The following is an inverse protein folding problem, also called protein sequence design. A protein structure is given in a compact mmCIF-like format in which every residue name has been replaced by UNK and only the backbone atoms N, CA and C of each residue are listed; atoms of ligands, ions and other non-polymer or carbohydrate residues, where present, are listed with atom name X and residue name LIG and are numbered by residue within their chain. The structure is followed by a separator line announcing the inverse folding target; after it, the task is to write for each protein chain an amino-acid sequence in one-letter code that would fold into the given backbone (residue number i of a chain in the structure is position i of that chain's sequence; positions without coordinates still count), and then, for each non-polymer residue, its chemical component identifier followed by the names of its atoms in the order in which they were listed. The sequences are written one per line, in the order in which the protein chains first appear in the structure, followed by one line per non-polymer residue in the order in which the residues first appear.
data_IF_260581724836
#
_entry.id   IF_260581724836
#
_cell.length_a   1.000
_cell.length_b   1.000
_cell.length_c   1.000
_cell.angle_alpha   90.00
_cell.angle_beta   90.00
_cell.angle_gamma   90.00
#
_symmetry.space_group_name_H-M   'P 1'
#
loop_
_entity.id
_entity.type
_entity.pdbx_description
1 polymer ?
#
# COMPACT_ATOMS: atom_id res chain seq x y z
N UNK A 1 3.16 20.87 2.32
CA UNK A 1 4.28 20.32 2.56
C UNK A 1 5.30 21.91 2.97
N UNK A 2 5.24 22.22 4.44
CA UNK A 2 6.12 22.89 4.28
C UNK A 2 7.54 23.07 4.01
N UNK A 3 8.19 23.62 3.27
CA UNK A 3 9.29 23.60 2.99
C UNK A 3 10.34 24.24 3.88
N UNK A 4 11.19 23.17 4.98
CA UNK A 4 12.35 23.38 5.52
C UNK A 4 12.99 24.40 5.12
N UNK A 5 13.59 25.12 6.13
CA UNK A 5 14.53 25.96 6.11
C UNK A 5 15.76 25.68 5.42
N UNK A 6 16.52 26.22 4.80
CA UNK A 6 18.10 25.90 4.61
C UNK A 6 18.55 25.24 5.39
N UNK A 7 18.42 26.15 6.82
CA UNK A 7 19.33 25.01 7.95
C UNK A 7 18.91 24.40 8.39
N UNK A 8 17.37 24.16 8.63
CA UNK A 8 17.01 22.49 9.26
C UNK A 8 17.31 21.47 8.21
N UNK A 9 17.29 21.64 6.83
CA UNK A 9 17.76 20.78 5.76
C UNK A 9 18.99 20.29 6.09
N UNK A 10 19.97 21.16 6.18
CA UNK A 10 21.48 21.13 6.47
C UNK A 10 21.57 20.34 7.59
N UNK A 11 20.88 20.94 8.98
CA UNK A 11 20.79 20.20 9.89
C UNK A 11 20.46 18.57 9.77
N UNK A 12 19.32 18.37 9.40
CA UNK A 12 19.02 16.65 9.07
C UNK A 12 19.99 16.09 7.95
N UNK A 13 20.74 16.54 7.46
CA UNK A 13 21.45 16.15 6.06
C UNK A 13 22.78 15.76 7.02
N UNK A 14 23.45 16.51 7.99
CA UNK A 14 24.07 16.42 8.92
C UNK A 14 23.80 15.31 10.04
N UNK A 15 22.85 15.43 10.43
CA UNK A 15 22.45 14.42 11.08
C UNK A 15 22.21 12.80 10.77
N UNK A 16 22.17 12.62 9.80
CA UNK A 16 22.07 11.28 9.04
C UNK A 16 23.30 10.93 8.48
N UNK A 17 24.30 11.98 8.23
CA UNK A 17 25.80 11.43 7.85
C UNK A 17 26.41 10.97 9.50
N UNK A 18 25.99 11.22 9.85
CA UNK A 18 26.49 10.91 11.45
C UNK A 18 25.85 10.02 12.06
N UNK A 19 24.54 9.85 11.83
CA UNK A 19 24.38 8.37 11.85
C UNK A 19 24.98 7.03 11.24
N UNK A 20 24.90 7.20 9.74
CA UNK A 20 25.70 6.49 8.85
C UNK A 20 27.00 6.44 9.38
N UNK A 21 28.06 7.18 9.81
CA UNK A 21 29.26 7.32 10.29
C UNK A 21 29.29 6.55 11.24
N UNK A 22 29.05 6.52 12.87
CA UNK A 22 28.60 5.72 13.52
C UNK A 22 28.41 4.22 13.05
N UNK A 23 27.35 4.03 12.04
CA UNK A 23 27.19 2.67 11.48
C UNK A 23 28.77 1.98 10.53
N UNK A 24 29.59 2.56 10.84
CA UNK A 24 30.77 2.56 9.89
C UNK A 24 30.38 2.88 8.27
N UNK A 25 29.44 2.56 8.13
CA UNK A 25 28.70 2.67 6.47
C UNK A 25 29.49 3.69 5.21
N UNK A 26 29.70 4.97 6.03
CA UNK A 26 30.94 6.72 5.64
C UNK A 26 31.74 6.18 6.41
N UNK A 27 32.89 6.92 6.13
CA UNK A 27 33.87 7.44 6.04
C UNK A 27 33.91 8.97 6.23
N UNK A 28 34.64 9.74 6.92
CA UNK A 28 34.92 11.16 6.76
C UNK A 28 36.18 11.12 6.14
N UNK A 29 36.55 11.69 5.27
CA UNK A 29 37.94 12.06 4.64
C UNK A 29 37.90 13.29 4.99
N UNK A 30 37.51 14.78 4.79
CA UNK A 30 37.44 15.77 4.93
C UNK A 30 36.51 16.48 5.59
N UNK A 31 36.47 17.48 6.11
CA UNK A 31 35.32 18.37 6.66
C UNK A 31 34.57 18.46 6.03
N UNK A 32 34.05 17.96 4.64
CA UNK A 32 32.30 17.63 3.83
C UNK A 32 32.45 17.46 2.68
N UNK A 33 33.47 16.22 2.81
CA UNK A 33 33.54 15.00 2.25
C UNK A 33 33.68 13.66 3.21
N UNK A 34 32.40 13.17 2.38
CA UNK A 34 32.19 11.52 2.79
C UNK A 34 32.63 10.20 1.73
N UNK A 35 33.34 9.27 2.24
CA UNK A 35 33.90 7.88 1.04
C UNK A 35 32.51 6.76 1.89
N UNK A 36 32.51 6.26 1.08
CA UNK A 36 31.31 4.72 1.45
C UNK A 36 32.39 4.02 1.68
N UNK A 37 32.35 3.18 2.93
CA UNK A 37 33.06 2.24 3.08
C UNK A 37 32.88 0.95 2.88
N UNK A 38 33.24 -0.77 2.70
CA UNK A 38 33.08 -1.89 2.09
C UNK A 38 31.92 -2.08 3.08
N UNK A 39 31.71 -1.89 4.43
CA UNK A 39 30.61 -2.27 4.84
C UNK A 39 29.30 -1.58 4.78
N UNK A 40 29.72 -0.35 4.20
CA UNK A 40 28.28 0.83 3.53
C UNK A 40 27.98 0.13 2.52
N UNK A 41 28.66 -0.56 1.44
CA UNK A 41 28.65 -0.87 0.30
C UNK A 41 27.50 -2.41 0.63
N UNK A 42 28.29 -2.78 0.87
CA UNK A 42 27.89 -4.23 1.72
C UNK A 42 26.24 -4.15 2.19
N UNK A 43 26.19 -3.34 2.97
CA UNK A 43 24.66 -2.59 3.17
C UNK A 43 23.74 -2.46 2.49
N UNK A 44 23.71 -1.62 1.02
CA UNK A 44 23.59 -1.61 -0.01
C UNK A 44 23.36 -2.28 -0.78
N UNK A 45 23.99 -3.77 -0.90
CA UNK A 45 24.05 -4.53 -1.51
C UNK A 45 23.32 -5.54 -1.18
N UNK A 46 22.79 -5.65 0.02
CA UNK A 46 22.18 -6.89 0.86
C UNK A 46 20.05 -6.29 0.73
N UNK A 47 20.60 -4.67 1.10
CA UNK A 47 19.23 -4.16 0.74
C UNK A 47 18.35 -3.83 -0.22
N UNK A 48 19.17 -4.04 -1.54
CA UNK A 48 18.72 -3.88 -2.77
C UNK A 48 18.73 -5.32 -3.29
N UNK A 49 19.34 -6.67 -2.45
CA UNK A 49 19.48 -7.59 -2.89
C UNK A 49 20.32 -8.05 -4.29
N UNK A 50 21.37 -7.77 -4.30
CA UNK A 50 22.37 -7.22 -5.56
C UNK A 50 23.24 -8.03 -4.80
N UNK A 51 24.42 -8.92 -5.33
CA UNK A 51 25.77 -9.14 -4.71
C UNK A 51 26.57 -8.49 -4.62
N UNK A 52 26.99 -7.20 -6.02
CA UNK A 52 27.57 -5.96 -6.45
C UNK A 52 27.35 -4.95 -6.33
N UNK A 53 27.38 -3.66 -5.90
CA UNK A 53 26.96 -2.23 -6.48
C UNK A 53 28.25 -2.02 -7.56
N UNK A 54 27.83 -1.88 -8.75
CA UNK A 54 28.31 -1.62 -9.66
C UNK A 54 29.68 -0.34 -9.43
N UNK A 55 30.65 -0.95 -9.58
CA UNK A 55 31.99 0.08 -9.58
C UNK A 55 32.10 1.56 -10.07
N UNK A 56 31.51 2.06 -11.11
CA UNK A 56 30.65 2.75 -12.10
C UNK A 56 29.45 3.41 -11.47
N UNK A 57 28.95 3.41 -10.09
CA UNK A 57 27.49 3.52 -10.03
C UNK A 57 27.72 5.50 -10.26
N UNK A 58 26.83 5.83 -11.17
CA UNK A 58 26.41 6.65 -11.78
C UNK A 58 24.89 7.50 -10.78
N UNK A 59 24.81 8.04 -9.99
CA UNK A 59 24.09 8.53 -9.04
C UNK A 59 22.56 8.70 -9.87
N UNK A 60 22.69 9.47 -10.74
CA UNK A 60 21.16 9.73 -11.79
C UNK A 60 20.92 7.90 -12.02
N UNK A 61 21.20 7.10 -12.79
CA UNK A 61 21.08 5.79 -12.93
C UNK A 61 20.31 5.24 -11.90
N UNK A 62 21.53 5.00 -10.58
CA UNK A 62 20.98 4.48 -9.46
C UNK A 62 19.90 4.96 -8.41
N UNK A 63 19.55 6.35 -8.67
CA UNK A 63 18.32 7.06 -7.95
C UNK A 63 17.05 6.66 -8.79
N UNK A 64 17.22 6.67 -10.23
CA UNK A 64 15.95 6.88 -11.13
C UNK A 64 15.46 5.45 -11.11
N UNK A 65 16.30 4.25 -11.35
CA UNK A 65 16.04 3.19 -10.80
C UNK A 65 15.67 2.32 -10.40
N UNK A 66 17.19 1.68 -9.99
CA UNK A 66 17.71 0.55 -8.71
C UNK A 66 16.95 1.19 -7.04
N UNK A 67 16.85 2.38 -6.82
CA UNK A 67 16.38 2.96 -5.61
C UNK A 67 14.76 3.10 -6.29
N UNK A 68 14.03 3.19 -6.71
CA UNK A 68 12.89 3.48 -7.45
C UNK A 68 12.25 1.73 -7.26
N UNK A 69 13.23 1.00 -7.75
CA UNK A 69 12.67 -0.31 -8.26
C UNK A 69 12.64 -1.05 -6.65
N UNK A 70 13.54 -0.59 -5.42
CA UNK A 70 13.77 -0.73 -4.16
C UNK A 70 12.56 -0.80 -3.25
N UNK A 71 12.13 0.89 -3.83
CA UNK A 71 11.28 1.87 -3.31
C UNK A 71 9.68 0.78 -3.84
N UNK A 72 9.17 0.61 -4.39
CA UNK A 72 8.19 -0.52 -5.21
C UNK A 72 8.45 -1.90 -5.21
N UNK A 73 9.73 -2.55 -4.69
CA UNK A 73 9.95 -3.73 -3.69
C UNK A 73 10.10 -4.82 -5.16
N UNK A 74 10.18 -4.56 -5.50
CA UNK A 74 10.47 -5.10 -7.31
C UNK A 74 11.69 -5.92 -7.12
N UNK A 75 11.99 -7.29 -7.70
CA UNK A 75 13.11 -7.71 -7.88
C UNK A 75 14.42 -6.91 -8.16
N UNK A 76 15.64 -7.56 -7.82
CA UNK A 76 16.94 -6.80 -8.64
C UNK A 76 17.08 -6.62 -9.90
N UNK A 77 17.54 -5.41 -10.48
CA UNK A 77 17.42 -5.52 -11.57
C UNK A 77 18.76 -5.79 -12.26
N UNK A 78 18.45 -6.33 -13.86
CA UNK A 78 19.67 -6.51 -14.63
C UNK A 78 19.54 -5.38 -15.45
N UNK A 79 20.37 -5.06 -16.52
CA UNK A 79 20.74 -4.09 -17.97
C UNK A 79 19.73 -3.68 -18.07
N UNK A 80 18.50 -4.91 -18.86
CA UNK A 80 17.37 -4.66 -19.71
C UNK A 80 16.51 -4.23 -18.76
N UNK A 81 15.81 -5.06 -17.43
CA UNK A 81 15.43 -4.63 -16.57
C UNK A 81 15.54 -3.04 -16.04
N UNK A 82 16.24 -2.69 -16.35
CA UNK A 82 16.92 -1.13 -15.24
C UNK A 82 16.47 -0.06 -16.47
N UNK A 83 16.97 -0.41 -17.34
CA UNK A 83 16.33 0.66 -19.01
C UNK A 83 14.78 0.58 -18.82
N UNK A 84 14.01 -0.69 -18.46
CA UNK A 84 12.63 -0.54 -18.39
C UNK A 84 12.18 0.53 -17.30
N UNK A 85 12.42 -0.20 -16.09
CA UNK A 85 12.31 0.95 -15.38
C UNK A 85 12.94 2.39 -15.31
N UNK A 86 13.73 2.76 -15.90
CA UNK A 86 14.34 4.15 -16.39
C UNK A 86 13.43 4.54 -17.51
N UNK A 87 12.49 4.12 -18.35
CA UNK A 87 11.50 4.47 -19.32
C UNK A 87 10.27 4.94 -18.67
N UNK A 88 9.23 6.08 -19.47
CA UNK A 88 8.00 6.29 -18.75
C UNK A 88 7.10 4.96 -18.43
N UNK A 89 6.76 4.42 -19.48
CA UNK A 89 6.21 3.41 -18.98
C UNK A 89 6.32 2.00 -18.65
N UNK A 90 7.49 1.62 -18.39
CA UNK A 90 8.10 0.69 -17.98
C UNK A 90 7.96 1.04 -16.34
N UNK A 91 8.17 2.30 -15.98
CA UNK A 91 8.19 3.07 -14.38
C UNK A 91 6.31 2.96 -14.01
N UNK A 92 5.58 3.81 -15.17
CA UNK A 92 3.89 3.28 -14.70
C UNK A 92 3.61 1.98 -14.72
N UNK A 93 4.01 0.83 -15.59
CA UNK A 93 3.50 -0.15 -15.12
C UNK A 93 3.99 -1.05 -13.77
N UNK A 94 5.41 -0.51 -13.35
CA UNK A 94 5.04 -1.41 -11.95
C UNK A 94 4.85 -0.50 -11.01
N UNK A 95 5.06 0.97 -11.35
CA UNK A 95 3.62 1.69 -10.23
C UNK A 95 2.39 1.05 -9.99
N UNK A 96 1.67 0.34 -11.21
CA UNK A 96 0.56 -0.26 -11.20
C UNK A 96 0.47 -0.85 -10.62
N UNK A 97 1.70 -2.27 -11.07
CA UNK A 97 1.56 -3.14 -10.49
C UNK A 97 1.86 -3.40 -8.85
N UNK A 98 2.28 -2.54 -8.09
CA UNK A 98 2.66 -2.10 -6.90
C UNK A 98 1.70 -2.21 -6.01
N UNK A 99 0.62 -0.91 -6.56
CA UNK A 99 -0.64 -0.50 -6.08
C UNK A 99 -1.68 -0.97 -5.53
N UNK A 100 -2.00 -1.80 -7.05
CA UNK A 100 -3.16 -2.79 -7.15
C UNK A 100 -2.97 -4.55 -6.78
N UNK A 101 -1.36 -4.44 -6.88
CA UNK A 101 -1.11 -5.63 -6.71
C UNK A 101 -0.95 -6.66 -7.99
N UNK A 102 -1.04 -6.04 -9.17
CA UNK A 102 -1.59 -6.93 -10.40
C UNK A 102 -0.77 -7.92 -10.70
N UNK A 103 -1.63 -9.38 -11.48
CA UNK A 103 -0.97 -10.67 -11.62
C UNK A 103 -0.20 -10.42 -12.83
N UNK A 104 1.19 -9.41 -13.25
CA UNK A 104 1.66 -9.13 -14.40
C UNK A 104 3.03 -9.20 -14.33
N UNK A 105 4.17 -9.65 -15.44
CA UNK A 105 5.37 -9.41 -14.79
C UNK A 105 5.61 -8.14 -14.16
N UNK A 106 6.94 -8.75 -12.96
CA UNK A 106 7.23 -7.47 -12.63
C UNK A 106 8.02 -5.87 -13.28
N UNK A 107 8.11 -6.34 -14.59
CA UNK A 107 8.78 -5.81 -15.11
C UNK A 107 8.50 -5.85 -16.68
N UNK A 108 6.56 -6.04 -16.43
CA UNK A 108 5.86 -5.76 -17.82
C UNK A 108 5.78 -4.66 -18.72
N UNK A 109 4.90 -4.76 -19.56
CA UNK A 109 4.45 -3.45 -20.31
C UNK A 109 3.81 -2.59 -19.57
N UNK A 110 3.38 -1.13 -19.98
CA UNK A 110 1.89 -0.30 -19.38
C UNK A 110 0.97 -1.37 -20.31
N UNK A 111 0.53 -1.78 -21.10
CA UNK A 111 -0.54 -2.38 -21.45
C UNK A 111 -0.87 -3.46 -21.29
N UNK A 112 0.29 -4.65 -20.69
CA UNK A 112 0.09 -5.51 -19.77
C UNK A 112 -0.98 -5.14 -18.10
N UNK A 113 0.11 -4.51 -17.38
CA UNK A 113 -0.24 -4.19 -16.30
C UNK A 113 -2.30 -3.37 -16.48
N UNK A 114 -1.99 -2.24 -17.55
CA UNK A 114 -3.62 -1.87 -17.34
C UNK A 114 -4.67 -2.59 -17.64
N UNK A 115 -4.35 -3.34 -18.36
CA UNK A 115 -5.50 -4.72 -19.06
C UNK A 115 -5.63 -5.28 -17.84
N UNK A 116 -4.67 -6.16 -17.04
CA UNK A 116 -4.86 -6.54 -15.61
C UNK A 116 -5.91 -5.73 -14.58
N UNK A 117 -5.50 -4.44 -14.78
CA UNK A 117 -6.18 -3.53 -13.66
C UNK A 117 -7.28 -3.70 -14.25
N UNK A 118 -8.09 -3.24 -15.04
CA UNK A 118 -9.07 -3.12 -15.83
C UNK A 118 -9.82 -4.44 -15.55
N UNK A 119 -8.99 -5.46 -15.87
CA UNK A 119 -9.85 -6.66 -15.47
C UNK A 119 -10.17 -7.05 -14.12
N UNK A 120 -9.56 -6.76 -13.32
CA UNK A 120 -9.42 -6.94 -11.91
C UNK A 120 -10.68 -6.17 -11.43
N UNK A 121 -11.02 -4.84 -11.89
CA UNK A 121 -11.99 -3.79 -12.03
C UNK A 121 -13.12 -4.44 -12.14
N UNK A 122 -13.51 -4.80 -13.43
CA UNK A 122 -14.42 -5.93 -14.07
C UNK A 122 -15.14 -6.87 -13.12
N UNK A 123 -14.04 -7.47 -12.36
CA UNK A 123 -14.55 -8.68 -11.62
C UNK A 123 -14.72 -7.76 -10.14
N UNK A 124 -14.56 -6.62 -10.00
CA UNK A 124 -15.00 -6.00 -8.39
C UNK A 124 -16.29 -6.05 -7.93
N UNK A 125 -17.20 -6.38 -7.49
CA UNK A 125 -18.78 -6.24 -7.22
C UNK A 125 -19.09 -5.00 -7.14
N UNK A 126 -18.18 -4.15 -6.55
CA UNK A 126 -18.69 -2.92 -5.68
C UNK A 126 -18.74 -2.36 -7.03
N UNK A 127 -17.63 -2.07 -8.13
CA UNK A 127 -17.41 -1.37 -9.64
C UNK A 127 -18.45 -1.77 -10.55
N UNK A 128 -18.70 -3.36 -10.52
CA UNK A 128 -19.72 -3.87 -11.24
C UNK A 128 -21.25 -3.25 -11.18
N UNK A 129 -21.50 -3.39 -9.80
CA UNK A 129 -22.53 -2.28 -9.29
C UNK A 129 -22.68 -0.73 -9.30
N UNK A 130 -21.89 0.06 -9.64
CA UNK A 130 -21.29 1.20 -10.02
C UNK A 130 -21.69 1.20 -11.70
N UNK A 131 -20.85 0.92 -11.85
CA UNK A 131 -21.41 0.22 -13.80
C UNK A 131 -22.77 -0.08 -13.90
N UNK A 132 -23.60 -0.59 -13.29
CA UNK A 132 -24.63 -1.00 -14.07
C UNK A 132 -25.65 0.70 -13.68
N UNK A 133 -25.43 0.94 -11.97
CA UNK A 133 -26.69 2.50 -11.79
C UNK A 133 -26.20 3.50 -13.24
N UNK A 134 -24.23 3.19 -13.87
CA UNK A 134 -23.98 4.92 -14.70
C UNK A 134 -24.44 4.03 -16.27
N UNK A 135 -24.86 3.31 -16.04
CA UNK A 135 -25.01 2.21 -17.74
C UNK A 135 -26.49 2.54 -18.42
N UNK A 136 -27.43 4.03 -17.94
CA UNK A 136 -28.19 4.35 -18.63
C UNK A 136 -27.43 5.53 -19.36
N UNK A 137 -26.28 5.72 -18.81
CA UNK A 137 -25.55 7.29 -19.52
C UNK A 137 -24.54 6.91 -20.50
N UNK A 138 -23.86 5.64 -20.10
CA UNK A 138 -22.97 4.53 -20.75
C UNK A 138 -23.72 4.71 -22.00
N UNK A 139 -24.60 3.90 -21.99
CA UNK A 139 -25.39 3.49 -23.49
C UNK A 139 -26.16 4.46 -24.76
N UNK A 140 -25.46 6.19 -23.94
CA UNK A 140 -26.17 6.67 -24.99
C UNK A 140 -24.55 7.13 -26.04
N UNK A 141 -22.84 6.54 -25.66
CA UNK A 141 -22.47 6.71 -25.98
C UNK A 141 -22.02 5.35 -26.95
N UNK A 142 -20.71 6.07 -28.01
CA UNK A 142 -20.38 4.53 -28.26
C UNK A 142 -20.03 3.35 -27.83
N UNK A 143 -21.01 2.12 -28.01
CA UNK A 143 -19.75 1.00 -27.13
C UNK A 143 -18.40 0.84 -28.43
N UNK A 144 -17.15 0.97 -27.35
CA UNK A 144 -16.03 0.86 -28.03
C UNK A 144 -15.24 0.88 -26.71
N UNK A 145 -14.06 -0.07 -26.96
CA UNK A 145 -12.82 -0.39 -26.08
C UNK A 145 -12.82 1.01 -25.39
N UNK A 146 -12.39 2.22 -25.40
CA UNK A 146 -11.84 3.83 -25.33
C UNK A 146 -13.22 3.75 -23.87
N UNK A 147 -14.63 4.06 -24.64
CA UNK A 147 -15.29 3.99 -23.46
C UNK A 147 -15.43 3.15 -22.40
N UNK A 148 -15.22 2.18 -22.61
CA UNK A 148 -15.63 1.00 -21.48
C UNK A 148 -13.84 1.53 -20.47
N UNK A 149 -12.63 1.97 -21.50
CA UNK A 149 -11.40 2.32 -20.14
C UNK A 149 -11.55 3.46 -19.55
N UNK A 150 -12.62 3.80 -20.19
CA UNK A 150 -12.51 5.64 -19.57
C UNK A 150 -13.83 5.61 -18.63
N UNK A 151 -14.66 4.63 -18.69
CA UNK A 151 -15.67 4.59 -17.84
C UNK A 151 -14.88 3.96 -16.23
N UNK A 152 -14.27 2.75 -16.38
CA UNK A 152 -13.60 2.11 -15.32
C UNK A 152 -12.40 2.84 -14.93
N UNK A 153 -11.69 3.73 -15.70
CA UNK A 153 -10.45 4.27 -15.09
C UNK A 153 -11.21 5.69 -14.30
N UNK A 154 -12.27 6.49 -14.76
CA UNK A 154 -12.86 7.31 -14.00
C UNK A 154 -13.33 7.00 -12.64
N UNK A 155 -13.92 5.48 -12.77
CA UNK A 155 -14.27 4.69 -11.24
C UNK A 155 -13.33 5.10 -10.34
N UNK A 156 -12.04 4.34 -10.93
CA UNK A 156 -11.21 4.59 -9.99
C UNK A 156 -10.62 6.43 -9.57
N UNK A 157 -10.50 6.72 -10.91
CA UNK A 157 -10.06 8.45 -10.62
C UNK A 157 -10.92 9.42 -9.80
N UNK A 158 -12.12 9.09 -9.81
CA UNK A 158 -12.70 9.80 -9.32
C UNK A 158 -13.05 11.64 -9.71
N UNK A 159 -12.63 11.98 -11.17
CA UNK A 159 -12.24 13.11 -11.11
C UNK A 159 -13.51 14.03 -11.17
N UNK A 160 -13.39 15.20 -11.03
CA UNK A 160 -14.32 16.42 -11.02
C UNK A 160 -15.17 15.91 -12.36
N UNK A 161 -14.55 16.34 -13.74
CA UNK A 161 -15.49 16.01 -14.72
C UNK A 161 -14.47 14.56 -15.55
N UNK A 162 -15.04 14.03 -16.26
CA UNK A 162 -15.17 12.27 -16.94
C UNK A 162 -13.57 12.98 -17.85
N UNK A 163 -12.71 12.02 -17.79
CA UNK A 163 -11.78 11.98 -18.91
C UNK A 163 -11.61 11.04 -19.83
N UNK A 164 -11.29 11.19 -21.24
CA UNK A 164 -10.50 10.08 -21.81
C UNK A 164 -9.76 9.30 -21.16
N UNK A 165 -9.75 7.81 -21.48
CA UNK A 165 -8.50 7.08 -20.85
C UNK A 165 -6.99 7.30 -20.89
N UNK A 166 -6.89 7.77 -22.18
CA UNK A 166 -5.42 8.44 -22.59
C UNK A 166 -4.83 9.05 -21.31
N UNK A 167 -5.86 10.19 -20.74
CA UNK A 167 -5.65 11.25 -19.63
C UNK A 167 -6.06 10.39 -18.36
N UNK A 168 -7.08 9.99 -18.18
CA UNK A 168 -7.13 9.15 -17.01
C UNK A 168 -6.24 8.38 -16.30
N UNK A 169 -5.43 7.46 -17.71
CA UNK A 169 -4.01 6.65 -17.03
C UNK A 169 -3.21 7.23 -15.99
N UNK A 170 -2.74 8.35 -16.90
CA UNK A 170 -1.43 8.75 -16.37
C UNK A 170 -1.80 9.87 -14.78
N UNK A 171 -3.39 10.47 -14.92
CA UNK A 171 -3.73 11.03 -13.75
C UNK A 171 -3.91 9.79 -12.82
N UNK A 172 -4.32 8.80 -12.79
CA UNK A 172 -4.37 7.85 -11.65
C UNK A 172 -3.50 7.09 -11.13
N UNK A 173 -2.10 7.07 -12.08
CA UNK A 173 -1.02 6.62 -11.44
C UNK A 173 -0.38 7.47 -10.94
N UNK A 174 -0.52 9.38 -11.13
CA UNK A 174 0.21 10.37 -10.49
C UNK A 174 -0.66 10.34 -8.81
N UNK A 175 -1.88 10.25 -9.04
CA UNK A 175 -2.55 10.09 -7.52
C UNK A 175 -2.31 9.10 -7.12
N UNK A 176 -1.83 7.64 -7.33
CA UNK A 176 -1.63 6.52 -6.56
C UNK A 176 -0.60 6.40 -5.90
N UNK A 177 0.54 7.15 -7.09
CA UNK A 177 2.34 7.65 -6.18
C UNK A 177 2.27 8.83 -5.53
N UNK A 178 1.04 9.73 -5.41
CA UNK A 178 0.98 10.78 -4.56
C UNK A 178 1.96 11.95 -5.01
N UNK A 179 2.18 12.29 -6.38
CA UNK A 179 2.47 12.47 -7.08
C UNK A 179 1.58 13.49 -7.43
N UNK A 180 2.45 15.02 -7.60
CA UNK A 180 2.05 16.60 -8.13
C UNK A 180 1.34 16.26 -9.86
N UNK A 181 2.27 15.62 -10.81
CA UNK A 181 2.44 15.90 -11.80
C UNK A 181 2.69 14.42 -12.83
N UNK A 182 2.40 13.96 -13.93
CA UNK A 182 1.94 12.64 -14.80
C UNK A 182 3.79 12.39 -15.07
N UNK A 183 4.08 13.25 -14.65
CA UNK A 183 6.20 13.15 -15.62
C UNK A 183 6.64 12.19 -14.80
N UNK A 184 7.75 11.19 -15.90
CA UNK A 184 8.31 10.34 -15.26
C UNK A 184 9.11 10.94 -13.94
N UNK A 185 9.59 12.05 -14.09
CA UNK A 185 10.84 12.12 -12.52
C UNK A 185 9.91 12.50 -11.67
N UNK A 186 8.88 13.02 -11.39
CA UNK A 186 7.78 13.87 -10.63
C UNK A 186 7.19 12.75 -10.13
N UNK A 187 7.07 11.34 -11.28
CA UNK A 187 6.82 10.15 -10.17
C UNK A 187 7.67 8.80 -9.39
N UNK A 188 9.11 9.57 -10.27
CA UNK A 188 10.05 8.88 -9.54
C UNK A 188 10.56 9.99 -8.24
N UNK A 189 10.53 11.33 -8.22
CA UNK A 189 10.85 11.83 -6.94
C UNK A 189 8.94 11.34 -5.98
N UNK A 190 7.82 11.59 -6.01
CA UNK A 190 7.14 11.31 -5.32
C UNK A 190 7.24 9.54 -4.74
N UNK A 191 7.23 9.08 -5.16
CA UNK A 191 8.05 7.10 -5.15
C UNK A 191 8.95 7.08 -4.03
N UNK A 192 10.42 8.01 -4.31
CA UNK A 192 11.14 7.74 -3.02
C UNK A 192 10.66 8.60 -2.17
N UNK A 193 10.10 9.81 -2.14
CA UNK A 193 9.33 10.60 -0.64
C UNK A 193 8.68 9.59 -0.13
N UNK A 194 7.85 9.02 -0.86
CA UNK A 194 6.98 7.93 0.16
C UNK A 194 7.88 6.97 0.99
N UNK A 195 8.66 6.60 0.44
CA UNK A 195 9.78 5.21 1.14
C UNK A 195 10.49 6.33 2.22
N UNK A 196 10.84 7.31 2.41
CA UNK A 196 11.42 8.01 2.90
C UNK A 196 10.68 8.49 4.12
N UNK A 197 9.31 8.37 4.02
CA UNK A 197 8.52 8.86 5.10
C UNK A 197 8.32 7.48 5.82
N UNK A 198 8.87 7.15 7.04
CA UNK A 198 8.42 5.79 8.00
C UNK A 198 6.90 6.11 7.65
N UNK A 199 6.29 4.60 8.37
CA UNK A 199 4.90 4.53 8.18
C UNK A 199 4.39 5.23 9.29
N UNK A 200 4.32 6.42 9.81
CA UNK A 200 3.53 7.32 9.99
C UNK A 200 2.23 7.34 10.38
N UNK A 201 1.78 6.14 10.81
CA UNK A 201 0.29 6.03 11.22
C UNK A 201 -0.39 7.39 10.81
N UNK A 202 -1.21 7.79 9.89
CA UNK A 202 -2.05 8.63 9.37
C UNK A 202 -1.39 9.78 8.17
N UNK A 203 -1.48 8.57 6.52
CA UNK A 203 -2.39 9.44 5.79
C UNK A 203 -2.83 8.45 4.72
N UNK A 204 -3.84 7.64 5.57
CA UNK A 204 -4.57 7.16 4.51
C UNK A 204 -5.22 8.19 3.36
N UNK A 205 -4.89 8.14 2.11
CA UNK A 205 -5.81 9.18 1.48
C UNK A 205 -7.66 9.51 1.54
N UNK A 206 -8.11 9.51 2.68
CA UNK A 206 -9.60 10.02 2.38
C UNK A 206 -9.78 11.10 1.30
N UNK A 207 -10.36 10.24 0.35
CA UNK A 207 -10.66 11.15 -0.69
C UNK A 207 -12.51 11.76 -0.14
N UNK A 208 -12.20 13.08 0.26
CA UNK A 208 -12.98 13.51 0.90
C UNK A 208 -14.07 13.96 0.48
N UNK A 209 -15.24 13.36 0.51
CA UNK A 209 -16.56 14.17 -0.56
C UNK A 209 -17.34 15.76 0.04
N UNK A 210 -17.15 16.79 0.03
CA UNK A 210 -17.39 17.61 0.05
C UNK A 210 -18.47 18.37 1.13
N UNK A 211 -18.25 18.24 2.45
CA UNK A 211 -19.08 19.44 3.10
C UNK A 211 -18.48 20.32 4.31
N UNK A 212 -18.60 21.74 3.56
CA UNK A 212 -18.70 23.02 4.61
C UNK A 212 -18.40 22.86 5.75
N UNK A 213 -17.36 22.79 6.71
CA UNK A 213 -17.91 23.44 8.56
C UNK A 213 -18.27 24.86 8.55
N UNK A 214 -19.22 24.89 9.59
CA UNK A 214 -20.27 25.81 10.63
C UNK A 214 -19.04 25.96 11.18
N UNK A 215 -18.90 27.04 11.72
CA UNK A 215 -17.55 27.98 13.05
C UNK A 215 -18.86 27.46 14.33
N UNK A 216 -18.08 26.94 15.19
CA UNK A 216 -18.47 27.27 16.66
C UNK A 216 -16.76 26.46 17.83
N UNK A 217 -16.24 27.75 18.36
CA UNK A 217 -15.47 27.82 18.65
C UNK A 217 -15.61 26.84 20.19
N UNK A 218 -14.13 26.73 20.57
CA UNK A 218 -13.14 26.69 21.92
C UNK A 218 -13.63 25.76 22.97
N UNK A 219 -12.18 25.75 23.73
CA UNK A 219 -11.27 24.39 24.22
C UNK A 219 -11.67 23.67 25.46
N UNK A 220 -11.93 22.38 25.70
CA UNK A 220 -11.59 21.74 26.58
C UNK A 220 -10.57 20.33 26.57
N UNK A 221 -9.83 20.44 26.85
CA UNK A 221 -9.01 19.24 27.21
C UNK A 221 -9.83 17.71 27.45
N UNK A 222 -8.64 17.04 26.26
CA UNK A 222 -9.13 15.54 26.56
C UNK A 222 -7.97 14.80 26.45
N UNK A 223 -7.72 13.72 26.63
CA UNK A 223 -7.10 12.87 27.45
C UNK A 223 -6.11 12.38 26.23
N UNK A 224 -4.85 11.73 26.43
CA UNK A 224 -4.38 11.10 25.39
C UNK A 224 -4.82 9.48 24.80
N UNK A 225 -5.13 9.47 23.52
CA UNK A 225 -5.92 8.09 23.19
C UNK A 225 -5.14 7.10 23.63
N UNK A 226 -5.32 6.27 24.33
CA UNK A 226 -4.80 5.11 24.58
C UNK A 226 -4.45 3.93 23.40
N UNK A 227 -3.30 4.18 23.22
CA UNK A 227 -2.69 3.28 21.75
C UNK A 227 -2.89 1.91 22.45
N UNK A 228 -3.62 1.15 21.66
CA UNK A 228 -3.94 -0.37 21.82
C UNK A 228 -2.36 -0.72 21.49
N UNK A 229 -1.87 -1.79 22.29
CA UNK A 229 -0.83 -2.66 21.59
C UNK A 229 -1.17 -3.52 20.96
N UNK A 230 -0.08 -4.39 20.36
CA UNK A 230 -0.28 -5.29 19.26
C UNK A 230 -1.08 -6.95 19.67
N UNK A 231 -0.01 -6.99 21.61
CA UNK A 231 -0.48 -7.88 22.54
C UNK A 231 -1.66 -7.47 23.00
N UNK A 232 -2.54 -6.31 23.07
CA UNK A 232 -3.63 -5.99 24.22
C UNK A 232 -4.75 -6.81 22.97
N UNK A 233 -4.04 -5.95 21.85
CA UNK A 233 -5.45 -6.61 20.55
C UNK A 233 -4.91 -7.98 20.41
N UNK A 234 -4.31 -8.79 20.55
CA UNK A 234 -4.13 -10.45 20.49
C UNK A 234 -5.38 -10.42 21.85
N UNK A 235 -4.87 -10.24 22.87
CA UNK A 235 -5.90 -10.79 23.93
C UNK A 235 -7.37 -10.64 23.33
N UNK A 236 -7.53 -9.21 23.75
CA UNK A 236 -9.15 -8.98 23.11
C UNK A 236 -9.59 -9.27 22.18
N UNK A 237 -8.92 -10.11 21.16
CA UNK A 237 -9.08 -10.67 20.16
C UNK A 237 -9.72 -12.15 20.29
N UNK A 238 -8.62 -12.84 21.32
CA UNK A 238 -8.75 -14.07 21.29
C UNK A 238 -10.14 -14.80 22.44
N UNK A 239 -10.02 -13.76 23.24
CA UNK A 239 -11.55 -13.13 24.06
C UNK A 239 -12.89 -12.90 23.19
N UNK A 240 -12.91 -12.25 22.42
CA UNK A 240 -14.18 -12.01 21.54
C UNK A 240 -13.91 -13.44 20.82
N UNK A 241 -12.86 -14.18 20.24
CA UNK A 241 -13.02 -15.01 19.67
C UNK A 241 -13.29 -16.41 20.44
N UNK A 242 -13.26 -16.44 21.59
CA UNK A 242 -13.74 -17.46 22.66
C UNK A 242 -15.47 -17.32 22.93
N UNK A 243 -15.34 -16.17 22.71
CA UNK A 243 -16.96 -15.77 23.59
C UNK A 243 -17.77 -16.01 21.88
N UNK A 244 -17.22 -16.03 20.87
CA UNK A 244 -18.38 -16.36 19.54
C UNK A 244 -18.88 -17.34 19.35
N UNK A 245 -19.93 -17.73 19.49
CA UNK A 245 -21.52 -18.95 20.07
C UNK A 245 -20.88 -19.14 18.55
N UNK A 246 -21.77 -18.46 17.26
CA UNK A 246 -21.71 -18.79 16.24
C UNK A 246 -20.70 -18.52 14.88
N UNK A 247 -20.95 -19.42 13.79
CA UNK A 247 -20.02 -19.45 13.17
C UNK A 247 -18.37 -20.09 13.70
N UNK A 248 -18.54 -21.26 14.39
CA UNK A 248 -17.55 -22.33 14.98
C UNK A 248 -17.02 -23.32 13.56
N UNK A 249 -16.02 -23.55 13.68
CA UNK A 249 -15.91 -24.64 12.94
C UNK A 249 -15.20 -25.97 13.27
N UNK A 250 -15.77 -26.57 14.39
CA UNK A 250 -14.91 -27.53 15.55
C UNK A 250 -15.12 -26.95 16.57
N UNK A 251 -14.44 -27.00 17.54
CA UNK A 251 -13.93 -26.18 18.79
C UNK A 251 -13.11 -25.65 18.40
N UNK A 252 -12.44 -25.26 17.90
CA UNK A 252 -11.45 -24.33 18.09
C UNK A 252 -10.97 -23.44 16.78
N UNK A 253 -11.93 -23.58 15.73
CA UNK A 253 -11.98 -22.57 14.80
C UNK A 253 -12.98 -21.18 14.51
N UNK A 254 -13.05 -20.20 15.12
CA UNK A 254 -14.25 -19.33 14.35
C UNK A 254 -14.19 -18.45 12.99
N UNK A 255 -14.99 -18.17 12.92
CA UNK A 255 -14.72 -17.29 11.90
C UNK A 255 -14.15 -15.72 11.77
N UNK A 256 -13.60 -15.49 11.13
CA UNK A 256 -12.74 -14.02 11.51
C UNK A 256 -13.81 -12.80 11.16
N UNK A 257 -14.67 -12.62 10.84
CA UNK A 257 -15.95 -11.90 10.39
C UNK A 257 -17.07 -11.97 11.51
N UNK A 258 -17.13 -13.25 11.98
CA UNK A 258 -18.07 -13.60 13.42
C UNK A 258 -17.07 -12.88 14.60
N UNK A 259 -16.08 -13.17 13.96
CA UNK A 259 -15.07 -12.62 15.95
C UNK A 259 -15.07 -10.99 15.59
N UNK A 260 -15.25 -10.38 14.37
CA UNK A 260 -15.21 -9.15 14.50
C UNK A 260 -16.58 -9.17 15.01
N UNK A 261 -17.71 -8.91 14.74
CA UNK A 261 -19.33 -8.21 15.35
C UNK A 261 -19.22 -8.92 16.53
N UNK A 262 -18.30 -9.73 17.33
CA UNK A 262 -18.32 -9.77 19.05
C UNK A 262 -17.71 -9.09 19.53
N UNK A 263 -16.14 -8.49 18.68
CA UNK A 263 -15.30 -7.49 19.36
C UNK A 263 -16.33 -6.41 19.44
N UNK A 264 -16.92 -5.59 18.36
CA UNK A 264 -17.66 -4.14 18.47
C UNK A 264 -18.88 -4.53 19.41
N UNK A 265 -19.39 -5.45 19.50
CA UNK A 265 -20.07 -5.64 20.98
C UNK A 265 -19.87 -5.35 21.81
N UNK A 266 -18.65 -6.29 22.54
CA UNK A 266 -18.00 -5.97 23.82
C UNK A 266 -16.67 -5.10 24.10
N UNK A 267 -16.25 -4.12 22.99
CA UNK A 267 -15.94 -3.31 23.05
C UNK A 267 -16.11 -1.57 21.76
N UNK A 268 -17.36 -1.09 21.94
CA UNK A 268 -17.71 -0.42 21.22
C UNK A 268 -16.81 1.27 20.85
N UNK A 269 -16.44 1.07 22.07
CA UNK A 269 -15.05 2.41 22.15
C UNK A 269 -13.83 2.31 21.34
N UNK A 270 -13.72 0.81 20.78
CA UNK A 270 -12.83 0.68 19.95
C UNK A 270 -13.02 1.56 18.49
N UNK A 271 -12.31 2.06 17.60
CA UNK A 271 -12.53 2.89 16.61
C UNK A 271 -11.45 2.12 15.60
N UNK A 272 -11.87 0.43 15.78
CA UNK A 272 -11.17 0.13 14.45
C UNK A 272 -12.50 -0.44 13.43
N UNK A 273 -11.89 -0.50 11.83
CA UNK A 273 -12.44 -0.51 10.81
C UNK A 273 -12.39 -2.26 10.90
N UNK A 274 -13.45 -3.11 9.93
CA UNK A 274 -13.26 -4.53 9.42
C UNK A 274 -11.95 -4.62 9.19
N UNK A 275 -11.60 -3.51 8.37
CA UNK A 275 -10.08 -3.97 7.42
C UNK A 275 -8.93 -3.09 8.49
N UNK A 276 -8.98 -2.67 9.31
CA UNK A 276 -7.71 -2.74 10.02
C UNK A 276 -8.07 -3.65 11.22
N UNK A 277 -9.12 -3.79 11.72
CA UNK A 277 -9.16 -5.55 12.00
C UNK A 277 -8.24 -6.56 11.54
N UNK A 278 -8.68 -7.16 10.09
CA UNK A 278 -8.10 -7.81 9.14
C UNK A 278 -6.21 -7.62 9.13
N UNK A 279 -5.83 -6.18 9.16
CA UNK A 279 -4.47 -5.94 8.90
C UNK A 279 -3.79 -6.24 10.62
N UNK A 280 -4.43 -6.35 11.58
CA UNK A 280 -3.90 -6.55 12.76
C UNK A 280 -4.14 -7.72 12.71
N UNK A 281 -4.70 -8.78 12.89
CA UNK A 281 -4.84 -10.14 12.86
C UNK A 281 -3.86 -10.74 11.68
N UNK A 282 -3.06 -10.31 10.84
CA UNK A 282 -2.21 -10.30 10.04
C UNK A 282 -0.90 -10.26 10.67
N UNK A 283 -0.88 -9.36 11.42
CA UNK A 283 0.59 -8.55 12.70
C UNK A 283 0.37 -9.44 13.24
N UNK A 284 -0.48 -9.70 13.93
CA UNK A 284 -0.28 -10.43 15.31
C UNK A 284 0.00 -12.14 15.06
N UNK A 285 -0.75 -12.75 13.83
CA UNK A 285 -0.08 -13.67 13.46
C UNK A 285 1.22 -14.14 12.83
N UNK A 286 1.94 -12.94 11.99
CA UNK A 286 3.43 -12.61 12.22
C UNK A 286 4.05 -12.90 13.24
N UNK A 287 3.51 -12.23 14.11
CA UNK A 287 4.47 -12.11 15.72
C UNK A 287 3.95 -13.07 16.31
N UNK A 288 3.12 -14.18 15.82
CA UNK A 288 2.86 -15.33 16.43
C UNK A 288 1.71 -15.41 18.07
N UNK A 289 1.37 -13.83 18.08
CA UNK A 289 0.42 -13.55 19.40
C UNK A 289 -0.92 -14.23 19.05
N UNK A 290 -1.32 -15.13 17.98
CA UNK A 290 -2.21 -15.58 17.22
C UNK A 290 -2.16 -16.47 16.12
N UNK A 291 -2.92 -17.18 15.77
CA UNK A 291 -2.68 -18.08 14.26
C UNK A 291 -3.79 -18.19 13.78
N UNK A 292 -3.69 -17.68 12.12
CA UNK A 292 -5.01 -17.43 11.37
C UNK A 292 -4.63 -18.75 10.53
N UNK A 293 -6.03 -19.36 10.41
CA UNK A 293 -6.36 -20.43 9.11
C UNK A 293 -7.12 -20.10 8.35
N UNK A 294 -6.77 -21.18 7.09
CA UNK A 294 -7.77 -21.29 5.52
C UNK A 294 -9.08 -22.03 6.45
N UNK A 295 -9.53 -21.82 5.42
CA UNK A 295 -10.71 -23.33 5.01
C UNK A 295 -10.79 -23.72 3.67
N UNK A 296 -10.49 -24.83 3.43
CA UNK A 296 -9.79 -25.78 2.72
C UNK A 296 -11.08 -26.37 1.98
N UNK A 297 -12.25 -26.22 2.44
CA UNK A 297 -13.44 -26.42 1.78
C UNK A 297 -14.72 -25.71 1.59
N UNK A 298 -13.96 -24.13 1.21
CA UNK A 298 -15.42 -22.91 1.37
C UNK A 298 -15.82 -22.95 0.71
N UNK A 299 -16.34 -24.02 -0.29
CA UNK A 299 -17.61 -24.39 -0.94
C UNK A 299 -18.50 -24.63 -0.55
N UNK A 300 -18.28 -25.22 0.78
CA UNK A 300 -19.18 -26.25 1.75
C UNK A 300 -19.46 -25.60 2.86
N UNK A 301 -19.19 -23.99 3.15
CA UNK A 301 -19.35 -23.12 4.60
C UNK A 301 -20.52 -22.31 4.09
N UNK A 302 -20.99 -21.32 5.11
CA UNK A 302 -21.86 -20.69 4.64
C UNK A 302 -20.99 -19.27 3.98
N UNK A 303 -21.45 -18.96 3.00
CA UNK A 303 -20.68 -18.31 1.77
C UNK A 303 -20.78 -16.54 2.31
N UNK A 304 -21.44 -16.31 3.38
CA UNK A 304 -21.71 -14.77 4.06
C UNK A 304 -20.45 -14.85 5.20
N UNK A 305 -20.02 -16.10 5.87
CA UNK A 305 -19.34 -16.38 6.70
C UNK A 305 -17.80 -16.18 6.26
N UNK A 306 -17.68 -17.21 4.85
CA UNK A 306 -16.93 -16.84 4.34
C UNK A 306 -16.26 -15.67 3.89
N UNK A 307 -16.92 -15.05 2.65
CA UNK A 307 -16.37 -13.80 2.58
C UNK A 307 -16.59 -12.56 3.28
N UNK A 308 -17.06 -12.61 4.34
CA UNK A 308 -16.70 -11.57 5.60
C UNK A 308 -15.50 -11.68 5.90
N UNK A 309 -14.80 -13.18 6.05
CA UNK A 309 -14.05 -13.37 6.91
C UNK A 309 -12.76 -13.39 6.18
N UNK A 310 -13.27 -13.71 4.67
CA UNK A 310 -11.71 -13.75 3.82
C UNK A 310 -10.28 -12.42 4.16
N UNK A 311 -9.34 -13.03 4.37
CA UNK A 311 -8.05 -12.16 4.39
C UNK A 311 -7.20 -13.03 3.21
N UNK A 312 -6.81 -12.07 2.60
CA UNK A 312 -5.80 -12.30 1.55
C UNK A 312 -4.49 -11.60 1.74
N UNK A 313 -3.43 -12.62 2.07
CA UNK A 313 -2.06 -11.87 2.29
C UNK A 313 -1.08 -12.98 1.63
N UNK A 314 -0.20 -12.42 0.61
CA UNK A 314 0.76 -12.53 -0.52
C UNK A 314 -0.04 -13.82 -0.62
N UNK A 315 0.62 -14.81 -0.92
CA UNK A 315 0.33 -16.99 -1.02
C UNK A 315 -0.86 -17.39 -0.11
N UNK A 316 -1.14 -16.38 0.91
CA UNK A 316 -2.46 -17.55 1.77
C UNK A 316 -3.58 -16.82 1.70
N UNK A 317 -4.05 -17.46 2.28
CA UNK A 317 -6.10 -16.85 2.08
C UNK A 317 -6.55 -17.12 3.92
N UNK A 318 -7.05 -16.40 4.63
CA UNK A 318 -6.95 -16.88 5.87
C UNK A 318 -8.52 -16.63 6.17
N UNK A 319 -9.61 -17.29 6.66
CA UNK A 319 -10.76 -17.45 7.37
C UNK A 319 -11.10 -17.67 8.68
N UNK A 320 -10.22 -18.13 9.40
CA UNK A 320 -10.09 -18.67 10.81
C UNK A 320 -9.34 -17.92 11.48
N UNK A 321 -9.42 -17.66 13.18
CA UNK A 321 -8.84 -17.42 14.03
C UNK A 321 -8.73 -19.28 14.86
N UNK A 322 -7.74 -19.37 15.09
CA UNK A 322 -7.65 -20.74 16.03
C UNK A 322 -7.58 -20.26 17.44
N UNK A 323 -7.92 -21.06 18.07
CA UNK A 323 -7.90 -20.94 20.00
C UNK A 323 -6.95 -22.33 20.35
N UNK A 324 -6.13 -22.78 19.46
CA UNK A 324 -5.53 -23.82 20.44
C UNK A 324 -3.74 -23.08 20.32
#
# INVERSE_FOLDING_TARGET
GSELSNAAYTEQMNHALAALAEQSYVRQIRRARYQMTDDGRQNICNQLGVKAVPTRLRWHTFKNADLVAHALRLPALANDTRQQIANADGLRAAILKHYYALPVDHFGTLTAARNALLWQQLCDPETAASLQERLPTLRRQGFNQGTVMSALLNELLQPPKPLPWEKAMPQLIAKIANAKRTAPDELRNAILRQALVPPTRASVMTIDNGRAPVNGTNPGTEPDPVVLSDRDFAEITKEAATATEEGRLGDYKVFIGRVWKTLQQQHPGLQLSLAEFKQRLIAANQQRLLTLSRADMAYALDPEDVVASEINHMNSTFHFIRLD
#
